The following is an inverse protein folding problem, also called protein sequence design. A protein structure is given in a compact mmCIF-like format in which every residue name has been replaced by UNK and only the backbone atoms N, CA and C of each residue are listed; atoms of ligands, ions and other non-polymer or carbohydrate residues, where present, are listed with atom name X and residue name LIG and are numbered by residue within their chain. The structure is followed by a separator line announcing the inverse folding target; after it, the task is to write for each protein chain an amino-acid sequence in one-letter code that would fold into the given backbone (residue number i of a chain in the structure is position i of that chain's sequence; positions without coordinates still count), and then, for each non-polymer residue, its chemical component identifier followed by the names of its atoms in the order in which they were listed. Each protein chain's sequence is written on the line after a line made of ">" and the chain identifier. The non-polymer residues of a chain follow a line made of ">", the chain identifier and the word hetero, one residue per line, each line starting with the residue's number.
data_IF_031372766616
#
_entry.id   IF_031372766616
#
_cell.length_a   1.000
_cell.length_b   1.000
_cell.length_c   1.000
_cell.angle_alpha   90.00
_cell.angle_beta   90.00
_cell.angle_gamma   90.00
#
_symmetry.space_group_name_H-M   'P 1'
#
loop_
_entity.id
_entity.type
_entity.pdbx_description
1 polymer ?
#
# COMPACT_ATOMS: atom_id res chain seq x y z
N UNK A 1 -19.79 15.71 -5.63
CA UNK A 1 -18.64 15.16 -5.88
C UNK A 1 -18.12 15.19 -4.30
N UNK A 2 -17.64 13.90 -4.36
CA UNK A 2 -16.97 13.32 -2.93
C UNK A 2 -15.28 13.90 -3.30
N UNK A 3 -14.47 14.53 -2.31
CA UNK A 3 -13.41 15.17 -1.97
C UNK A 3 -12.57 13.87 -2.27
N UNK A 4 -11.28 13.66 -3.37
CA UNK A 4 -10.84 12.46 -3.76
C UNK A 4 -9.84 12.05 -1.88
N UNK A 5 -9.84 12.42 -1.21
CA UNK A 5 -9.40 11.70 -0.37
C UNK A 5 -10.09 11.55 0.96
N UNK A 6 -11.67 11.82 0.61
CA UNK A 6 -12.18 10.80 1.61
C UNK A 6 -12.90 9.42 1.25
N UNK A 7 -12.94 9.38 -0.14
CA UNK A 7 -12.80 8.07 -1.22
C UNK A 7 -11.88 7.05 -0.76
N UNK A 8 -10.43 7.54 -0.95
CA UNK A 8 -9.59 6.49 0.25
C UNK A 8 -9.87 6.33 1.14
N UNK A 9 -10.02 7.00 2.56
CA UNK A 9 -10.62 7.02 3.82
C UNK A 9 -11.78 5.68 3.72
N UNK A 10 -12.57 6.12 3.38
CA UNK A 10 -13.75 5.03 2.89
C UNK A 10 -13.31 3.48 3.01
N UNK A 11 -12.82 3.73 1.22
CA UNK A 11 -12.06 2.26 1.19
C UNK A 11 -10.97 1.71 2.03
N UNK A 12 -10.43 2.57 2.71
CA UNK A 12 -9.19 1.97 4.12
C UNK A 12 -10.59 1.44 4.99
N UNK A 13 -11.23 2.66 5.14
CA UNK A 13 -12.19 1.78 6.54
C UNK A 13 -13.26 0.54 6.00
N UNK A 14 -13.32 0.18 4.70
CA UNK A 14 -14.29 -0.50 4.49
C UNK A 14 -13.54 -1.88 4.26
N UNK A 15 -12.50 -1.80 4.10
CA UNK A 15 -11.12 -2.85 4.38
C UNK A 15 -10.84 -3.46 5.57
N UNK A 16 -10.82 -2.18 6.60
CA UNK A 16 -11.07 -2.73 8.14
C UNK A 16 -12.13 -3.72 8.67
N UNK A 17 -13.17 -3.37 7.65
CA UNK A 17 -14.16 -3.72 8.83
C UNK A 17 -14.65 -4.72 8.05
N UNK A 18 -14.07 -5.13 7.05
CA UNK A 18 -14.31 -6.95 5.67
C UNK A 18 -15.43 -6.24 5.49
N UNK A 19 -15.80 -5.45 4.53
CA UNK A 19 -17.43 -5.01 4.06
C UNK A 19 -17.23 -4.12 2.67
N UNK A 20 -17.95 -3.70 1.97
CA UNK A 20 -18.32 -2.85 0.62
C UNK A 20 -17.88 -1.84 0.91
N UNK A 21 -17.27 -0.82 0.10
CA UNK A 21 -17.14 0.42 0.35
C UNK A 21 -18.81 0.91 0.04
N UNK A 22 -19.23 0.86 -0.62
CA UNK A 22 -20.87 1.09 -0.56
C UNK A 22 -21.75 0.95 0.25
N UNK A 23 -21.30 0.49 1.30
CA UNK A 23 -21.90 0.23 2.78
C UNK A 23 -21.71 1.55 3.70
N UNK A 24 -20.60 2.20 2.94
CA UNK A 24 -19.82 3.34 4.15
C UNK A 24 -20.15 4.76 2.75
N UNK A 25 -21.03 4.35 2.41
CA UNK A 25 -21.73 5.73 1.19
C UNK A 25 -21.88 6.70 2.01
N UNK A 26 -22.26 6.82 3.35
CA UNK A 26 -22.98 7.61 4.28
C UNK A 26 -21.99 8.39 4.63
N UNK A 27 -20.72 8.03 4.53
CA UNK A 27 -19.53 9.06 4.95
C UNK A 27 -18.54 9.51 3.96
N UNK A 28 -19.29 9.84 2.57
CA UNK A 28 -18.66 10.86 1.78
C UNK A 28 -18.83 11.98 1.53
N UNK A 29 -19.68 12.15 2.62
CA UNK A 29 -19.32 13.82 2.90
C UNK A 29 -18.61 14.52 4.10
N UNK A 30 -17.89 13.32 4.60
CA UNK A 30 -17.14 13.92 6.04
C UNK A 30 -15.88 14.26 5.22
N UNK A 31 -14.63 15.22 5.86
CA UNK A 31 -13.38 15.40 5.56
C UNK A 31 -12.46 14.29 6.26
N UNK A 32 -11.59 14.07 4.95
CA UNK A 32 -10.75 12.84 5.06
C UNK A 32 -9.58 12.48 6.37
N UNK A 33 -9.64 14.06 7.02
CA UNK A 33 -8.78 13.60 8.34
C UNK A 33 -9.77 13.12 9.47
N UNK A 34 -11.49 13.14 9.28
CA UNK A 34 -11.93 12.72 10.61
C UNK A 34 -12.53 11.51 9.96
N UNK A 35 -12.78 10.69 8.83
CA UNK A 35 -12.84 9.67 8.20
C UNK A 35 -11.64 8.32 8.66
N UNK A 36 -10.57 8.93 8.45
CA UNK A 36 -9.12 8.47 9.22
C UNK A 36 -9.00 8.53 10.49
N UNK A 37 -9.40 9.12 11.67
CA UNK A 37 -9.30 9.65 13.09
C UNK A 37 -10.55 8.55 13.19
N UNK A 38 -11.67 7.96 12.54
CA UNK A 38 -12.69 7.23 13.11
C UNK A 38 -11.91 5.82 12.83
N UNK A 39 -11.66 5.75 11.97
CA UNK A 39 -10.26 4.46 11.29
C UNK A 39 -9.89 4.06 12.55
N UNK A 40 -8.75 5.00 13.32
CA UNK A 40 -8.05 4.87 13.80
C UNK A 40 -8.78 4.41 15.28
N UNK A 41 -9.56 4.57 15.59
CA UNK A 41 -10.39 4.66 16.85
C UNK A 41 -11.06 3.33 16.50
N UNK A 42 -11.70 2.59 15.56
CA UNK A 42 -12.16 1.45 15.23
C UNK A 42 -11.53 0.64 15.37
N UNK A 43 -10.22 0.66 14.80
CA UNK A 43 -8.98 -0.15 14.94
C UNK A 43 -8.46 -0.47 16.30
N UNK A 44 -8.27 0.92 17.26
CA UNK A 44 -8.13 0.73 18.56
C UNK A 44 -9.01 0.00 19.36
N UNK A 45 -10.45 0.46 19.03
CA UNK A 45 -11.65 -0.48 20.10
C UNK A 45 -11.45 -2.27 19.32
N UNK A 46 -11.15 -2.77 18.19
CA UNK A 46 -11.35 -3.86 18.31
C UNK A 46 -10.20 -4.20 18.99
N UNK A 47 -8.99 -3.75 18.64
CA UNK A 47 -8.28 -4.48 19.42
C UNK A 47 -7.95 -4.15 20.78
N UNK A 48 -8.13 -3.50 21.80
CA UNK A 48 -8.82 -3.88 23.11
C UNK A 48 -9.36 -4.70 23.69
N UNK A 49 -10.45 -4.67 22.91
CA UNK A 49 -11.39 -6.02 23.25
C UNK A 49 -10.62 -7.71 23.26
N UNK A 50 -9.57 -7.81 22.46
CA UNK A 50 -9.15 -9.20 22.32
C UNK A 50 -7.61 -9.28 23.13
N UNK A 51 -6.77 -8.38 23.44
CA UNK A 51 -5.80 -8.21 23.70
C UNK A 51 -5.51 -9.20 24.78
N UNK A 52 -5.82 -9.66 25.82
CA UNK A 52 -5.72 -10.66 26.46
C UNK A 52 -5.45 -12.12 26.11
N UNK A 53 -5.83 -12.55 24.85
CA UNK A 53 -6.25 -13.28 24.30
C UNK A 53 -4.65 -13.08 23.38
N UNK A 54 -4.51 -12.42 22.68
CA UNK A 54 -2.94 -12.39 21.71
C UNK A 54 -1.87 -12.54 22.80
N UNK A 55 -1.51 -11.50 24.11
CA UNK A 55 -0.98 -11.52 24.74
C UNK A 55 0.00 -13.32 25.32
N UNK A 56 -1.29 -14.13 25.69
CA UNK A 56 -1.15 -15.76 26.20
C UNK A 56 -0.22 -16.25 24.51
N UNK A 57 -1.44 -15.86 23.41
CA UNK A 57 -0.29 -16.76 22.14
C UNK A 57 1.06 -15.99 22.22
N UNK A 58 1.45 -14.79 22.12
CA UNK A 58 2.51 -14.45 22.18
C UNK A 58 3.85 -14.88 23.16
N UNK A 59 3.28 -15.39 24.34
CA UNK A 59 4.12 -15.55 25.37
C UNK A 59 4.23 -17.52 24.85
N UNK A 60 3.20 -17.99 24.44
CA UNK A 60 3.58 -19.57 24.00
C UNK A 60 4.53 -19.76 22.65
N UNK A 61 4.59 -18.71 21.97
CA UNK A 61 5.84 -18.92 20.49
C UNK A 61 6.98 -18.50 21.14
N UNK A 62 7.29 -17.80 22.45
CA UNK A 62 8.57 -17.76 22.77
C UNK A 62 8.77 -19.36 23.29
N UNK A 63 8.50 -20.42 23.81
CA UNK A 63 8.46 -21.71 24.07
C UNK A 63 8.68 -22.52 22.96
N UNK A 64 8.62 -22.21 21.63
CA UNK A 64 8.27 -23.50 20.82
C UNK A 64 9.28 -22.57 19.30
N UNK A 65 10.31 -23.92 18.81
CA UNK A 65 11.17 -23.77 17.76
C UNK A 65 10.46 -22.68 16.72
N UNK A 66 11.14 -22.13 16.10
CA UNK A 66 10.57 -20.46 15.04
C UNK A 66 10.10 -21.92 13.53
N UNK A 67 10.17 -22.88 12.96
CA UNK A 67 9.97 -23.74 11.61
C UNK A 67 8.56 -24.42 12.38
N UNK A 68 8.71 -25.35 13.87
CA UNK A 68 7.18 -25.53 14.23
C UNK A 68 6.05 -24.87 15.01
N UNK A 69 6.79 -23.67 15.27
CA UNK A 69 6.12 -22.07 15.55
C UNK A 69 5.28 -21.91 14.26
N UNK A 70 5.89 -21.93 13.09
CA UNK A 70 5.65 -20.99 11.74
C UNK A 70 4.44 -22.56 10.89
N UNK A 71 4.58 -23.61 11.08
CA UNK A 71 3.88 -24.38 10.62
C UNK A 71 2.25 -24.66 11.62
N UNK A 72 2.35 -24.51 12.97
CA UNK A 72 1.63 -23.98 13.79
C UNK A 72 0.50 -23.33 13.54
N UNK A 73 1.00 -22.13 13.22
CA UNK A 73 0.61 -20.74 13.32
C UNK A 73 -0.51 -20.95 12.14
N UNK A 74 0.41 -21.16 11.02
CA UNK A 74 -0.45 -20.97 9.31
C UNK A 74 -1.15 -22.13 9.65
N UNK A 75 -1.19 -23.15 10.40
CA UNK A 75 -2.55 -24.16 10.43
C UNK A 75 -3.36 -23.95 11.22
N UNK A 76 -3.17 -23.27 12.20
CA UNK A 76 -3.97 -23.89 13.65
C UNK A 76 -4.51 -21.84 14.32
N UNK A 77 -4.16 -20.89 13.81
CA UNK A 77 -4.20 -19.26 13.61
C UNK A 77 -4.66 -18.72 12.58
N UNK A 78 -5.72 -18.19 12.88
CA UNK A 78 -6.40 -17.20 11.28
C UNK A 78 -5.33 -15.85 12.29
N UNK A 79 -5.35 -15.89 10.47
CA UNK A 79 -4.35 -14.31 9.63
C UNK A 79 -4.59 -13.52 10.90
N UNK A 80 -5.83 -13.07 11.14
CA UNK A 80 -6.26 -11.55 12.23
C UNK A 80 -5.91 -12.30 13.97
N UNK A 81 -5.52 -13.33 14.36
CA UNK A 81 -5.00 -13.64 15.44
C UNK A 81 -3.37 -13.06 14.97
N UNK A 82 -3.27 -13.85 14.27
CA UNK A 82 -1.67 -13.43 13.82
C UNK A 82 -0.99 -12.56 13.66
N UNK A 83 -1.67 -11.68 12.96
CA UNK A 83 -1.68 -9.69 12.70
C UNK A 83 -1.13 -8.97 14.65
N UNK A 84 -2.55 -9.53 15.07
CA UNK A 84 -2.67 -8.85 16.63
C UNK A 84 -1.61 -9.18 17.37
N UNK A 85 -0.93 -10.63 17.21
CA UNK A 85 0.03 -11.26 17.84
C UNK A 85 0.98 -10.67 17.30
N UNK A 86 1.61 -10.02 16.42
CA UNK A 86 2.45 -9.95 15.41
C UNK A 86 3.22 -8.34 15.97
N UNK A 87 1.85 -7.86 16.60
CA UNK A 87 1.71 -6.45 17.16
C UNK A 87 2.69 -6.07 19.09
N UNK A 88 3.05 -7.47 19.36
CA UNK A 88 3.39 -8.05 20.84
C UNK A 88 4.85 -8.75 20.66
N UNK A 89 4.91 -9.44 19.64
CA UNK A 89 6.51 -10.45 19.39
C UNK A 89 7.33 -8.83 19.38
N UNK A 90 8.48 -9.51 19.82
CA UNK A 90 9.78 -9.15 19.61
C UNK A 90 10.77 -9.03 17.86
N UNK A 91 11.02 -7.98 17.26
CA UNK A 91 11.56 -8.14 16.28
C UNK A 91 11.91 -9.40 15.94
N UNK A 92 13.07 -9.71 16.05
CA UNK A 92 13.87 -10.68 16.07
C UNK A 92 12.93 -12.63 15.74
N UNK A 93 11.98 -12.63 16.57
CA UNK A 93 11.41 -13.98 16.95
C UNK A 93 9.97 -13.33 15.14
N UNK A 94 9.86 -12.10 15.21
CA UNK A 94 8.76 -12.16 13.49
C UNK A 94 9.95 -12.26 12.59
N UNK A 95 10.99 -12.15 12.26
CA UNK A 95 12.26 -12.54 11.31
C UNK A 95 12.12 -14.32 11.20
N UNK A 96 12.40 -14.86 12.64
CA UNK A 96 12.54 -16.10 12.21
C UNK A 96 11.24 -16.68 11.93
N UNK A 97 10.16 -16.36 12.43
CA UNK A 97 8.53 -17.07 11.88
C UNK A 97 8.28 -16.31 10.37
N UNK A 98 8.79 -15.37 9.79
CA UNK A 98 8.49 -14.95 8.62
C UNK A 98 9.10 -15.96 7.59
N UNK A 99 10.17 -16.37 8.10
CA UNK A 99 11.23 -17.19 7.08
C UNK A 99 10.54 -18.47 6.92
N UNK A 100 9.53 -19.05 7.66
CA UNK A 100 9.09 -20.11 7.56
C UNK A 100 7.21 -20.41 7.22
N UNK A 101 6.89 -19.01 7.30
CA UNK A 101 5.18 -19.21 6.64
C UNK A 101 5.12 -19.00 5.36
N UNK A 102 4.11 -19.36 4.70
CA UNK A 102 3.33 -19.20 3.37
C UNK A 102 3.84 -17.97 2.92
N UNK A 103 3.58 -17.55 1.42
CA UNK A 103 3.37 -16.01 1.28
C UNK A 103 2.33 -15.44 1.15
N UNK A 104 1.41 -16.65 0.94
CA UNK A 104 0.05 -16.46 0.86
C UNK A 104 -0.88 -16.20 2.01
N UNK A 105 0.07 -16.93 2.93
CA UNK A 105 -0.52 -16.91 4.60
C UNK A 105 -0.58 -15.59 4.93
N UNK A 106 1.01 -15.10 4.72
CA UNK A 106 1.75 -13.76 5.12
C UNK A 106 0.87 -12.72 4.64
N UNK A 107 0.82 -12.54 3.49
CA UNK A 107 -0.09 -11.94 2.92
C UNK A 107 -1.63 -11.77 3.37
N UNK A 108 -2.37 -12.33 4.02
CA UNK A 108 -3.77 -12.46 4.82
C UNK A 108 -3.58 -11.68 6.00
N UNK A 109 -2.07 -12.25 6.26
CA UNK A 109 -1.73 -11.59 8.02
C UNK A 109 -1.43 -9.69 7.65
N UNK A 110 -0.73 -9.23 6.53
CA UNK A 110 -0.72 -8.26 6.17
C UNK A 110 -2.07 -7.44 5.83
N UNK A 111 -3.28 -7.89 5.40
CA UNK A 111 -4.72 -7.27 5.05
C UNK A 111 -4.67 -6.95 6.41
N UNK A 112 -4.77 -8.22 7.33
CA UNK A 112 -5.43 -7.98 8.74
C UNK A 112 -4.87 -7.27 9.48
N UNK A 113 -3.42 -6.22 9.46
CA UNK A 113 -2.16 -6.40 10.23
C UNK A 113 -2.73 -4.51 10.06
N UNK A 114 -2.48 -3.58 11.18
CA UNK A 114 -1.79 -2.39 11.16
C UNK A 114 -0.46 -2.05 11.11
N UNK A 115 -0.10 -1.82 9.77
CA UNK A 115 1.91 -1.88 10.14
C UNK A 115 1.97 -0.81 10.78
N UNK A 116 1.69 0.24 11.23
CA UNK A 116 1.90 1.45 11.84
C UNK A 116 2.01 0.61 13.41
N UNK A 117 1.15 -0.16 13.72
CA UNK A 117 1.50 -0.49 15.05
C UNK A 117 2.46 -1.69 15.39
N UNK A 118 3.11 -2.32 14.40
CA UNK A 118 4.39 -2.97 14.36
C UNK A 118 5.26 -2.58 13.68
N UNK A 119 5.66 -1.45 13.98
CA UNK A 119 7.01 -0.84 13.04
C UNK A 119 7.89 -1.05 13.04
N UNK A 120 8.44 -1.24 14.20
CA UNK A 120 9.93 -2.15 14.74
C UNK A 120 9.64 -3.51 14.29
N UNK A 121 8.87 -4.73 13.58
CA UNK A 121 8.93 -5.83 13.56
C UNK A 121 8.74 -5.55 11.97
N UNK A 122 8.18 -4.74 11.07
CA UNK A 122 7.83 -4.94 9.75
C UNK A 122 8.91 -4.34 9.19
N UNK A 123 9.88 -3.44 9.97
CA UNK A 123 11.14 -2.56 9.89
C UNK A 123 11.97 -3.80 9.61
N UNK A 124 12.08 -4.54 10.95
CA UNK A 124 13.26 -5.62 11.02
C UNK A 124 12.81 -6.80 9.68
N UNK A 125 11.93 -7.30 9.13
CA UNK A 125 12.07 -7.86 7.98
C UNK A 125 12.49 -8.11 6.80
N UNK A 126 13.28 -8.80 6.33
CA UNK A 126 14.68 -8.95 5.12
C UNK A 126 13.61 -8.35 4.01
N UNK A 127 14.79 -7.72 3.00
CA UNK A 127 14.30 -7.10 1.66
C UNK A 127 13.74 -8.15 0.72
N UNK A 128 13.83 -8.91 0.89
CA UNK A 128 14.16 -10.67 -0.10
C UNK A 128 12.54 -10.60 -0.06
N UNK A 129 11.97 -10.96 1.48
CA UNK A 129 11.02 -11.67 1.69
C UNK A 129 9.60 -10.49 1.80
N UNK A 130 10.05 -9.18 2.39
CA UNK A 130 9.32 -8.17 1.94
C UNK A 130 8.75 -8.07 0.59
N UNK A 131 9.46 -7.55 -0.23
CA UNK A 131 9.06 -7.98 -1.94
C UNK A 131 8.56 -9.23 -2.28
N UNK A 132 9.15 -10.31 -1.53
CA UNK A 132 8.02 -11.90 -1.91
C UNK A 132 6.59 -11.36 -1.53
N UNK A 133 6.27 -10.82 -0.34
CA UNK A 133 4.81 -10.55 -0.10
C UNK A 133 4.40 -9.52 -0.44
N UNK A 134 5.10 -8.51 -1.15
CA UNK A 134 4.49 -7.46 -2.16
C UNK A 134 4.11 -7.84 -3.55
N UNK A 135 4.56 -8.78 -4.10
CA UNK A 135 4.55 -9.08 -5.34
C UNK A 135 3.18 -10.22 -4.87
N UNK A 136 2.76 -11.01 -4.18
CA UNK A 136 1.80 -12.11 -3.37
C UNK A 136 0.58 -10.71 -3.12
N UNK A 137 0.47 -9.51 -2.73
CA UNK A 137 -0.14 -8.63 -2.58
C UNK A 137 -0.75 -8.48 -3.75
N UNK A 138 0.13 -7.45 -4.38
CA UNK A 138 0.61 -7.15 -5.93
C UNK A 138 -0.90 -7.90 -6.50
N UNK A 139 -0.34 -9.28 -6.67
CA UNK A 139 -1.21 -10.47 -7.52
C UNK A 139 -2.61 -10.19 -7.05
N UNK A 140 -3.24 -9.93 -5.89
CA UNK A 140 -4.51 -9.89 -5.11
C UNK A 140 -5.09 -8.78 -5.34
N UNK A 141 -4.45 -7.16 -6.06
CA UNK A 141 -4.55 -6.05 -6.42
C UNK A 141 -4.78 -5.42 -4.44
N UNK A 142 -4.21 -6.02 -3.51
CA UNK A 142 -4.42 -5.75 -2.42
C UNK A 142 -3.43 -4.17 -2.19
N UNK A 143 -3.86 -2.95 -2.92
CA UNK A 143 -3.47 -1.82 -3.06
C UNK A 143 -3.14 -0.78 -1.55
N UNK A 144 -4.58 -0.97 -1.10
CA UNK A 144 -4.25 0.08 0.01
C UNK A 144 -3.72 -0.88 1.37
N UNK A 145 -2.73 -2.35 0.89
CA UNK A 145 -2.45 -3.16 2.06
C UNK A 145 -0.97 -2.51 1.76
N UNK A 146 -0.53 -3.04 0.68
CA UNK A 146 0.69 -2.19 0.24
C UNK A 146 1.17 -0.79 0.93
N UNK A 147 -0.09 -0.18 0.41
CA UNK A 147 0.13 1.73 0.85
C UNK A 147 0.10 1.65 2.38
N UNK A 148 -0.44 0.82 3.33
CA UNK A 148 -0.27 1.01 4.53
C UNK A 148 1.24 0.81 4.85
N UNK A 149 1.70 -0.03 4.17
CA UNK A 149 3.04 -0.60 4.88
C UNK A 149 4.60 0.05 4.56
N UNK A 150 4.41 1.44 3.06
CA UNK A 150 5.53 1.96 2.83
C UNK A 150 6.06 2.93 3.68
N UNK A 151 5.22 3.38 5.29
CA UNK A 151 6.21 4.22 6.27
C UNK A 151 6.62 3.19 6.86
N UNK A 152 6.88 2.06 7.08
CA UNK A 152 7.18 1.04 7.81
C UNK A 152 8.36 0.10 7.49
N UNK A 153 8.37 -0.11 6.73
CA UNK A 153 9.25 -0.68 5.88
C UNK A 153 10.63 0.23 6.02
N UNK A 154 11.52 -0.46 5.84
CA UNK A 154 12.98 -0.24 5.96
C UNK A 154 13.17 -0.04 4.47
N UNK A 155 13.99 1.25 4.30
CA UNK A 155 14.74 1.64 3.03
C UNK A 155 14.95 0.50 1.72
N UNK A 156 15.96 -0.23 2.57
CA UNK A 156 16.03 -1.42 1.43
C UNK A 156 15.37 -2.10 1.31
N UNK A 157 14.35 -2.49 2.10
CA UNK A 157 13.03 -3.23 1.51
C UNK A 157 12.40 -2.55 0.98
N UNK A 158 11.77 -1.19 0.90
CA UNK A 158 11.15 -0.76 0.36
C UNK A 158 11.71 -0.30 -1.54
N UNK A 159 12.66 -0.26 -1.62
CA UNK A 159 13.48 -0.39 -2.48
C UNK A 159 13.49 -1.99 -3.62
N UNK A 160 13.87 -2.53 -2.35
CA UNK A 160 13.60 -4.18 -2.96
C UNK A 160 12.05 -4.60 -3.22
N UNK A 161 11.04 -4.26 -3.03
CA UNK A 161 9.82 -4.33 -2.76
C UNK A 161 9.15 -3.47 -4.49
N UNK A 162 9.82 -2.25 -4.70
CA UNK A 162 9.74 -1.17 -5.82
C UNK A 162 9.77 -2.02 -6.78
N UNK A 163 10.94 -2.50 -7.37
CA UNK A 163 11.62 -3.38 -8.18
C UNK A 163 10.49 -4.32 -8.57
N UNK A 164 10.02 -5.18 -7.83
CA UNK A 164 8.77 -6.09 -8.32
C UNK A 164 7.79 -5.55 -9.04
N UNK A 165 7.36 -4.23 -8.93
CA UNK A 165 6.11 -4.17 -9.16
C UNK A 165 6.29 -3.33 -10.37
N UNK A 166 5.26 -3.47 -11.16
CA UNK A 166 5.44 -3.25 -12.64
C UNK A 166 4.79 -1.34 -12.56
N UNK A 167 4.41 -1.05 -13.83
CA UNK A 167 4.18 0.77 -13.78
C UNK A 167 3.10 0.70 -13.34
N UNK A 168 2.10 -0.48 -13.58
CA UNK A 168 0.37 0.06 -13.80
C UNK A 168 0.16 -0.05 -12.04
N UNK A 169 0.98 -0.90 -10.99
CA UNK A 169 1.01 -1.62 -9.77
C UNK A 169 1.54 -0.23 -9.17
N UNK A 170 2.32 0.48 -9.83
CA UNK A 170 3.15 1.48 -8.61
C UNK A 170 2.12 2.77 -9.23
N UNK A 171 1.49 2.98 -10.01
CA UNK A 171 0.39 3.87 -10.16
C UNK A 171 -0.90 3.69 -9.08
N UNK A 172 -1.29 2.67 -9.26
CA UNK A 172 -2.55 2.46 -8.18
C UNK A 172 -1.51 2.21 -6.83
N UNK A 173 -0.66 1.51 -6.11
CA UNK A 173 -0.48 2.18 -4.87
C UNK A 173 -0.24 3.01 -4.29
N UNK A 174 0.62 4.41 -5.43
CA UNK A 174 0.81 5.32 -5.02
C UNK A 174 -0.52 6.25 -5.19
N UNK A 175 -1.44 5.94 -5.55
CA UNK A 175 -2.54 6.69 -5.61
C UNK A 175 -3.11 6.32 -3.76
N UNK A 176 -3.36 5.38 -3.53
CA UNK A 176 -3.80 4.95 -2.11
C UNK A 176 -2.93 5.18 -0.80
N UNK A 177 -1.92 5.80 -1.40
CA UNK A 177 -0.44 5.84 -0.15
C UNK A 177 -0.76 7.18 1.08
N UNK A 178 -0.63 6.88 2.14
CA UNK A 178 -1.65 6.95 3.44
C UNK A 178 -0.72 9.04 3.48
N UNK A 179 0.84 8.66 3.32
CA UNK A 179 2.02 10.13 3.50
C UNK A 179 2.23 10.55 2.04
N UNK A 180 1.77 10.99 1.40
CA UNK A 180 2.02 11.64 0.08
C UNK A 180 3.49 12.34 0.10
N UNK A 181 4.23 12.86 0.92
CA UNK A 181 5.06 13.09 1.20
C UNK A 181 6.21 12.40 1.14
N UNK A 182 5.58 10.89 1.20
CA UNK A 182 7.12 9.76 0.36
C UNK A 182 6.90 9.72 -0.65
N UNK A 183 6.01 9.77 -1.42
CA UNK A 183 5.84 10.20 -3.07
C UNK A 183 6.78 10.27 -3.34
N UNK A 184 7.63 11.27 -3.01
CA UNK A 184 9.02 11.68 -3.37
C UNK A 184 10.22 10.59 -2.81
N UNK A 185 10.14 10.03 -1.88
CA UNK A 185 11.31 9.17 -1.80
C UNK A 185 11.07 7.72 -2.10
N UNK A 186 9.32 7.31 -2.76
CA UNK A 186 9.26 6.23 -3.58
C UNK A 186 9.89 6.19 -5.08
N UNK A 187 9.91 7.65 -6.04
CA UNK A 187 9.56 8.04 -7.09
C UNK A 187 10.86 8.00 -7.32
N UNK A 188 12.36 8.60 -6.63
CA UNK A 188 13.64 8.15 -6.86
C UNK A 188 14.24 6.79 -7.02
N UNK A 189 12.98 5.50 -6.46
CA UNK A 189 13.52 4.38 -6.74
C UNK A 189 13.01 3.51 -7.68
N UNK A 190 11.81 4.41 -8.61
CA UNK A 190 11.69 3.76 -9.84
C UNK A 190 12.39 4.17 -10.47
N UNK A 191 12.20 2.95 -11.86
CA UNK A 191 13.17 2.79 -13.12
C UNK A 191 12.04 3.88 -14.14
N UNK A 192 13.03 4.28 -15.29
CA UNK A 192 12.54 4.59 -16.40
C UNK A 192 11.54 3.95 -17.06
N UNK A 193 11.93 2.62 -17.06
CA UNK A 193 11.06 1.76 -17.96
C UNK A 193 9.36 1.39 -17.15
N UNK A 194 9.48 1.49 -15.55
CA UNK A 194 8.73 1.77 -14.86
C UNK A 194 7.99 2.81 -14.91
N UNK A 195 8.32 4.03 -15.49
CA UNK A 195 7.82 5.37 -15.73
C UNK A 195 6.67 5.23 -16.82
N UNK A 196 7.63 4.65 -17.86
CA UNK A 196 7.25 4.39 -19.35
C UNK A 196 5.73 3.45 -18.98
N UNK A 197 5.87 2.37 -18.35
CA UNK A 197 4.79 1.54 -18.44
C UNK A 197 3.64 2.33 -17.26
N UNK A 198 3.62 2.82 -16.15
CA UNK A 198 2.83 4.02 -15.81
C UNK A 198 1.97 4.55 -16.93
N UNK A 199 2.64 5.47 -17.86
CA UNK A 199 2.03 5.93 -19.23
C UNK A 199 1.53 5.12 -19.90
N UNK A 200 1.77 4.41 -20.05
CA UNK A 200 1.07 3.46 -20.97
C UNK A 200 -0.28 2.98 -20.42
N UNK A 201 0.00 2.51 -18.90
CA UNK A 201 -0.92 1.59 -18.24
C UNK A 201 -2.16 2.69 -17.76
N UNK A 202 -2.18 3.68 -17.68
CA UNK A 202 -2.89 5.02 -17.54
C UNK A 202 -3.77 4.86 -19.04
N UNK A 203 -2.93 5.20 -20.39
CA UNK A 203 -3.82 5.25 -21.39
C UNK A 203 -4.54 4.21 -21.91
N UNK A 204 -3.84 2.86 -21.48
CA UNK A 204 -4.45 1.50 -21.65
C UNK A 204 -5.82 1.42 -20.89
N UNK A 205 -5.55 1.51 -19.71
CA UNK A 205 -6.76 0.77 -18.36
C UNK A 205 -7.34 2.39 -17.88
N UNK A 206 -7.08 3.59 -18.36
CA UNK A 206 -7.73 4.42 -18.53
C UNK A 206 -7.85 5.22 -16.67
N UNK A 207 -6.14 5.12 -16.56
CA UNK A 207 -6.23 5.31 -14.48
C UNK A 207 -5.35 7.16 -14.82
N UNK A 208 -6.70 7.63 -15.50
CA UNK A 208 -5.98 9.00 -15.03
C UNK A 208 -6.44 9.69 -13.61
N UNK A 209 -6.79 9.05 -12.83
CA UNK A 209 -7.43 9.93 -11.17
C UNK A 209 -6.00 9.32 -10.64
N UNK A 210 -5.84 8.48 -10.77
CA UNK A 210 -4.11 7.78 -10.28
C UNK A 210 -2.77 8.69 -10.93
N UNK A 211 -2.98 8.75 -12.06
CA UNK A 211 -2.13 9.40 -13.04
C UNK A 211 -2.03 11.01 -12.04
N UNK A 212 -3.14 11.79 -12.38
CA UNK A 212 -3.77 13.07 -11.81
C UNK A 212 -3.39 13.66 -10.40
N UNK A 213 -3.78 12.43 -9.68
CA UNK A 213 -3.39 12.69 -7.66
C UNK A 213 -1.52 12.33 -8.06
N UNK A 214 -1.18 11.50 -9.14
CA UNK A 214 0.51 11.43 -8.72
C UNK A 214 0.93 12.52 -9.50
N UNK A 215 0.79 13.26 -10.40
CA UNK A 215 1.65 14.71 -11.15
C UNK A 215 1.03 15.75 -10.28
N UNK A 216 -0.24 15.48 -9.20
CA UNK A 216 -0.47 16.54 -8.61
C UNK A 216 0.77 16.92 -6.93
N UNK A 217 1.05 15.35 -6.45
CA UNK A 217 1.79 15.70 -5.46
C UNK A 217 3.03 15.63 -5.78
N UNK A 218 3.93 15.39 -7.00
CA UNK A 218 4.70 15.22 -7.47
C UNK A 218 5.51 16.28 -7.58
N UNK A 219 6.84 16.70 -7.12
CA UNK A 219 7.57 18.23 -7.17
C UNK A 219 8.27 18.18 -8.45
N UNK A 220 8.54 19.57 -8.32
CA UNK A 220 8.26 20.03 -10.20
C UNK A 220 9.90 19.14 -10.52
N UNK A 221 11.06 18.89 -10.01
CA UNK A 221 11.97 17.81 -10.21
C UNK A 221 12.13 16.92 -10.43
N UNK A 222 11.00 16.02 -10.07
CA UNK A 222 10.81 14.82 -10.43
C UNK A 222 9.97 14.74 -11.48
N UNK A 223 8.72 15.40 -11.86
CA UNK A 223 8.05 16.07 -12.29
C UNK A 223 9.02 15.98 -14.16
N UNK A 224 10.03 16.19 -13.56
CA UNK A 224 11.49 16.35 -14.90
C UNK A 224 11.15 15.21 -15.98
N UNK A 225 12.00 14.03 -14.45
CA UNK A 225 11.98 12.46 -15.37
C UNK A 225 10.63 11.92 -16.07
N UNK A 226 9.29 12.54 -15.56
CA UNK A 226 8.26 12.20 -16.23
C UNK A 226 7.91 12.33 -17.08
N UNK A 227 8.16 13.75 -17.43
CA UNK A 227 8.17 14.68 -18.75
C UNK A 227 8.75 14.52 -19.85
N UNK A 228 10.19 14.22 -19.28
CA UNK A 228 11.44 13.43 -20.63
C UNK A 228 11.07 12.15 -20.85
N UNK A 229 10.35 11.17 -19.79
CA UNK A 229 9.55 10.02 -20.53
C UNK A 229 8.37 10.11 -21.88
N UNK A 230 7.83 10.71 -21.12
CA UNK A 230 6.34 11.69 -21.63
C UNK A 230 6.92 12.22 -23.02
N UNK A 231 7.64 12.86 -23.18
CA UNK A 231 8.01 13.27 -24.76
C UNK A 231 8.49 12.56 -25.56
N UNK A 232 8.95 11.23 -24.86
CA UNK A 232 9.71 10.18 -25.22
C UNK A 232 8.75 9.37 -26.05
N UNK A 233 7.45 9.47 -25.59
CA UNK A 233 6.50 8.19 -25.34
C UNK A 233 5.47 8.10 -26.62
N UNK A 234 5.15 7.29 -26.77
CA UNK A 234 4.41 6.64 -28.49
C UNK A 234 3.56 7.75 -28.79
N UNK A 235 3.13 7.82 -30.15
CA UNK A 235 2.08 9.22 -30.27
C UNK A 235 1.01 8.84 -29.76
N UNK A 236 0.26 8.01 -29.37
CA UNK A 236 -0.97 6.90 -28.71
C UNK A 236 -1.40 7.00 -27.16
N UNK A 237 -0.24 7.10 -26.66
CA UNK A 237 -0.08 7.62 -25.09
C UNK A 237 -0.10 8.69 -24.97
N UNK A 238 0.80 9.53 -26.21
CA UNK A 238 0.42 11.31 -25.88
C UNK A 238 -0.39 11.61 -25.99
N UNK A 239 -1.21 11.10 -27.16
CA UNK A 239 -2.50 11.61 -27.28
C UNK A 239 -3.95 11.26 -26.67
N UNK A 240 -3.63 9.82 -25.67
CA UNK A 240 -4.34 9.52 -24.79
C UNK A 240 -4.73 10.34 -23.47
N UNK A 241 -3.37 10.93 -23.33
CA UNK A 241 -3.19 11.65 -21.75
C UNK A 241 -3.66 13.39 -22.22
N UNK A 242 -3.68 14.09 -23.50
CA UNK A 242 -3.59 15.20 -23.84
C UNK A 242 -5.43 14.98 -24.35
N UNK A 243 -6.01 14.03 -24.81
CA UNK A 243 -7.29 13.83 -24.97
C UNK A 243 -8.00 13.62 -23.65
N UNK A 244 -7.61 12.71 -22.37
CA UNK A 244 -7.81 12.76 -21.20
C UNK A 244 -8.41 14.04 -20.53
N UNK A 245 -6.91 14.74 -20.66
CA UNK A 245 -7.10 16.47 -20.35
C UNK A 245 -8.01 17.31 -20.65
N UNK A 246 -7.91 17.34 -22.10
CA UNK A 246 -9.29 18.05 -23.28
C UNK A 246 -10.99 17.50 -22.51
N UNK A 247 -11.18 16.32 -22.21
CA UNK A 247 -12.03 15.85 -21.47
C UNK A 247 -12.11 15.78 -20.28
N UNK A 248 -11.07 16.29 -19.57
CA UNK A 248 -11.59 16.87 -18.12
C UNK A 248 -11.26 15.67 -17.10
N UNK A 249 -10.86 14.57 -17.35
CA UNK A 249 -10.28 13.37 -17.09
C UNK A 249 -8.93 13.67 -16.07
N UNK A 250 -7.81 14.27 -16.98
CA UNK A 250 -6.77 14.96 -16.25
C UNK A 250 -6.65 16.10 -16.04
N UNK A 251 -6.29 16.71 -15.13
CA UNK A 251 -5.91 18.28 -14.74
C UNK A 251 -5.17 18.93 -16.03
N UNK A 252 -5.53 20.07 -16.46
CA UNK A 252 -4.21 20.71 -17.34
C UNK A 252 -3.51 21.27 -16.56
N UNK A 253 -3.03 21.65 -15.57
CA UNK A 253 -2.43 21.50 -14.38
C UNK A 253 -1.14 20.47 -14.64
N UNK A 254 -1.56 19.11 -14.21
CA UNK A 254 -0.75 17.54 -14.17
C UNK A 254 -0.74 17.46 -15.75
N UNK A 255 -1.15 17.96 -16.91
CA UNK A 255 -0.60 18.14 -17.91
C UNK A 255 0.81 18.91 -18.24
N UNK A 256 0.05 20.14 -17.78
CA UNK A 256 1.34 21.14 -17.82
C UNK A 256 2.35 20.62 -16.91
N UNK A 257 2.54 20.01 -16.04
CA UNK A 257 3.89 19.11 -15.52
C UNK A 257 4.41 18.54 -15.98
N UNK A 258 3.86 17.70 -17.40
CA UNK A 258 4.48 16.79 -18.39
C UNK A 258 4.87 17.45 -19.55
N UNK A 259 4.19 18.40 -19.71
CA UNK A 259 4.36 19.45 -21.12
C UNK A 259 5.51 20.45 -21.32
N UNK A 260 5.39 21.11 -20.02
CA UNK A 260 6.56 22.09 -19.50
C UNK A 260 8.08 22.09 -19.20
#
# INVERSE_FOLDING_TARGET
>A
MTPPGSAAQIQKLAHALGVEPVRLAGLAGLPADDVRTLRSQIADALFEADKPRFVRMAALSKAVPGALAAKLTEFAMPPLLAARTAELIEPHRAVDLVRHLSDGYLADVSAAMDASRAAEVVAAIPAPRIATIGAELARRQEWVVIGGFVAQVSAPALAAAVRVFDGEQLLRIGFVLDDKNRLDDVSRLVTDVQIDAMLVAAADHGLWTELDDLLAHLSSERAGRMRTRFAAAADDVVAAIRGAAAGGALSMQSLAKLTA
#
